data_IF_679912896871
#
_entry.id   IF_679912896871
#
_cell.length_a   1.000
_cell.length_b   1.000
_cell.length_c   1.000
_cell.angle_alpha   90.00
_cell.angle_beta   90.00
_cell.angle_gamma   90.00
#
_symmetry.space_group_name_H-M   'P 1'
#
loop_
_entity.id
_entity.type
_entity.pdbx_description
1 polymer ?
#
# COMPACT_ATOMS: atom_id res chain seq x y z
N UNK A 1 -2.45 3.54 -21.27
CA UNK A 1 -1.38 3.14 -21.57
C UNK A 1 -0.90 1.68 -22.00
N UNK A 2 -0.35 1.39 -22.91
CA UNK A 2 -0.08 -0.16 -23.30
C UNK A 2 0.70 -0.64 -22.08
N UNK A 3 0.30 -1.38 -21.38
CA UNK A 3 0.93 -2.38 -20.93
C UNK A 3 1.45 -3.60 -21.66
N UNK A 4 2.61 -3.56 -22.13
CA UNK A 4 3.31 -4.65 -23.25
C UNK A 4 3.56 -6.12 -22.40
N UNK A 5 2.79 -7.27 -22.65
CA UNK A 5 2.88 -8.42 -21.74
C UNK A 5 4.34 -8.86 -21.69
N UNK A 6 5.07 -8.69 -20.49
CA UNK A 6 6.47 -9.48 -20.93
C UNK A 6 6.64 -10.64 -21.31
N UNK A 7 6.63 -10.74 -22.75
CA UNK A 7 6.80 -11.86 -23.52
C UNK A 7 8.36 -11.81 -24.05
N UNK A 8 9.26 -11.89 -23.14
CA UNK A 8 10.75 -12.62 -23.74
C UNK A 8 10.86 -13.77 -23.23
N UNK A 9 10.39 -14.78 -24.27
CA UNK A 9 10.68 -16.21 -24.11
C UNK A 9 12.23 -16.45 -23.54
N UNK A 10 12.56 -16.17 -22.07
CA UNK A 10 13.64 -17.09 -21.63
C UNK A 10 13.56 -18.10 -21.60
N UNK A 11 14.41 -18.66 -22.35
CA UNK A 11 14.73 -20.14 -22.15
C UNK A 11 14.78 -21.00 -20.98
N UNK A 12 13.34 -21.72 -20.96
CA UNK A 12 13.25 -22.82 -19.62
C UNK A 12 14.79 -23.52 -19.62
N UNK A 13 15.71 -23.32 -19.13
CA UNK A 13 17.06 -23.63 -18.78
C UNK A 13 17.33 -23.43 -17.75
N UNK A 14 16.75 -24.52 -16.22
CA UNK A 14 17.05 -23.62 -15.02
C UNK A 14 15.96 -23.05 -14.28
N UNK A 15 14.76 -23.26 -14.05
CA UNK A 15 13.57 -22.76 -13.24
C UNK A 15 13.40 -23.10 -11.37
N UNK A 16 14.60 -23.96 -11.41
CA UNK A 16 14.22 -24.23 -10.26
C UNK A 16 13.68 -23.72 -8.91
N UNK A 17 13.81 -22.94 -9.10
CA UNK A 17 13.10 -22.00 -7.56
C UNK A 17 12.98 -20.26 -8.29
N UNK A 18 12.25 -19.48 -8.78
CA UNK A 18 12.15 -18.09 -8.89
C UNK A 18 11.44 -17.82 -7.46
N UNK A 19 12.13 -16.85 -7.12
CA UNK A 19 12.28 -16.02 -5.54
C UNK A 19 11.61 -14.35 -5.79
N UNK A 20 10.38 -13.86 -5.60
CA UNK A 20 10.59 -12.43 -5.62
C UNK A 20 10.47 -12.26 -4.44
N UNK A 21 10.15 -10.81 -4.11
CA UNK A 21 10.29 -10.05 -2.83
C UNK A 21 9.36 -8.99 -3.05
N UNK A 22 7.93 -8.76 -2.77
CA UNK A 22 6.97 -7.66 -2.46
C UNK A 22 7.46 -6.60 -1.39
N UNK A 23 7.85 -5.05 -1.25
CA UNK A 23 8.44 -4.51 -0.35
C UNK A 23 7.01 -3.08 -0.88
N UNK A 24 6.23 -3.30 0.35
CA UNK A 24 5.15 -1.98 0.47
C UNK A 24 5.33 -1.43 1.81
N UNK A 25 5.53 0.14 1.41
CA UNK A 25 6.16 1.25 2.24
C UNK A 25 4.34 2.08 2.73
N UNK A 26 4.06 1.76 3.03
CA UNK A 26 2.74 1.95 4.11
C UNK A 26 3.09 3.15 5.02
N UNK A 27 2.11 3.72 5.14
CA UNK A 27 1.98 5.26 6.14
C UNK A 27 1.93 4.57 7.79
N UNK A 28 1.60 3.20 7.54
CA UNK A 28 1.54 2.59 9.68
C UNK A 28 2.80 1.69 9.38
N UNK A 29 2.92 1.18 8.30
CA UNK A 29 3.60 -0.47 8.54
C UNK A 29 4.31 -0.47 7.41
N UNK A 30 5.94 -0.84 7.22
CA UNK A 30 6.53 -1.44 5.76
C UNK A 30 6.39 -3.03 5.81
N UNK A 31 6.03 -3.54 4.99
CA UNK A 31 6.24 -5.14 4.71
C UNK A 31 6.87 -5.74 3.73
N UNK A 32 7.68 -6.66 4.11
CA UNK A 32 7.97 -7.52 3.35
C UNK A 32 7.62 -9.11 3.20
N UNK A 33 7.52 -9.39 2.01
CA UNK A 33 7.00 -10.46 1.38
C UNK A 33 7.62 -11.18 0.85
N UNK A 34 8.13 -12.24 0.60
CA UNK A 34 8.75 -13.27 -0.11
C UNK A 34 7.96 -14.34 -0.41
N UNK A 35 7.72 -14.53 -1.55
CA UNK A 35 7.29 -15.64 -2.58
C UNK A 35 8.20 -16.82 -3.31
N UNK A 36 8.04 -17.82 -3.38
CA UNK A 36 8.99 -18.56 -4.25
C UNK A 36 7.96 -19.23 -4.74
N UNK A 37 7.82 -19.59 -6.69
CA UNK A 37 7.38 -19.91 -7.31
C UNK A 37 7.82 -21.29 -7.69
N UNK A 38 7.69 -22.62 -7.60
CA UNK A 38 7.56 -23.91 -8.51
C UNK A 38 6.35 -25.02 -8.95
N UNK A 39 7.21 -25.41 -9.96
CA UNK A 39 6.35 -25.66 -10.84
C UNK A 39 4.91 -26.95 -10.21
N UNK A 40 4.88 -27.49 -9.43
CA UNK A 40 4.17 -28.27 -9.00
C UNK A 40 2.98 -27.62 -7.94
N UNK A 41 3.69 -26.88 -6.53
CA UNK A 41 2.68 -25.80 -5.74
C UNK A 41 2.42 -24.33 -6.23
N UNK A 42 3.34 -24.07 -7.89
CA UNK A 42 2.85 -22.66 -8.20
C UNK A 42 3.66 -21.71 -6.83
N UNK A 43 2.78 -20.22 -7.19
CA UNK A 43 3.28 -19.31 -5.75
C UNK A 43 2.82 -19.55 -5.00
N UNK A 44 3.93 -19.60 -3.74
CA UNK A 44 3.43 -19.74 -2.46
C UNK A 44 4.55 -18.89 -1.22
N UNK A 45 4.05 -18.09 -0.74
CA UNK A 45 4.59 -17.18 0.61
C UNK A 45 5.24 -18.14 1.30
N UNK A 46 6.70 -17.72 1.42
CA UNK A 46 7.80 -18.36 2.47
C UNK A 46 8.29 -17.36 3.20
N UNK A 47 8.09 -16.23 3.32
CA UNK A 47 8.54 -15.00 4.33
C UNK A 47 7.06 -13.44 4.17
N UNK A 48 7.06 -13.67 5.75
CA UNK A 48 6.10 -11.97 5.54
C UNK A 48 6.57 -11.56 7.13
N UNK A 49 7.06 -10.09 6.47
CA UNK A 49 8.09 -9.35 7.94
C UNK A 49 7.44 -8.28 7.90
N UNK A 50 6.81 -7.52 8.94
CA UNK A 50 6.10 -6.60 9.41
C UNK A 50 6.97 -5.61 10.55
N UNK A 51 6.99 -4.38 9.76
CA UNK A 51 7.68 -3.40 10.58
C UNK A 51 6.59 -2.19 11.16
N UNK A 52 6.36 -2.26 12.03
CA UNK A 52 5.66 -0.71 12.60
C UNK A 52 6.48 0.74 12.34
N UNK A 53 6.29 1.22 11.46
CA UNK A 53 7.51 2.58 10.81
C UNK A 53 6.15 3.48 11.57
N UNK A 54 5.16 3.77 11.46
CA UNK A 54 3.96 4.97 11.42
C UNK A 54 5.31 6.02 10.74
N UNK A 55 5.33 5.89 9.30
CA UNK A 55 6.15 7.01 8.44
C UNK A 55 4.79 8.38 8.53
N UNK A 56 3.90 8.54 8.48
CA UNK A 56 2.98 8.96 8.79
C UNK A 56 3.07 10.54 9.50
N UNK A 57 3.58 9.73 10.90
CA UNK A 57 3.67 10.67 12.15
C UNK A 57 4.68 11.69 11.62
N UNK A 58 5.65 10.87 11.14
CA UNK A 58 7.31 12.21 10.57
C UNK A 58 6.51 13.60 10.02
N UNK A 59 5.25 13.29 8.93
CA UNK A 59 4.76 14.64 7.92
C UNK A 59 4.62 15.57 8.84
N UNK A 60 5.43 16.87 8.57
CA UNK A 60 5.44 18.29 9.13
C UNK A 60 4.26 18.42 8.43
N UNK A 61 4.04 19.94 9.67
CA UNK A 61 3.25 20.71 8.85
C UNK A 61 3.18 21.66 7.31
N UNK A 62 4.85 21.76 7.19
CA UNK A 62 5.68 22.04 5.80
C UNK A 62 4.93 20.79 4.27
N UNK A 63 4.55 19.73 4.93
CA UNK A 63 4.89 18.78 4.12
C UNK A 63 6.04 17.73 3.72
N UNK A 64 6.91 18.29 4.74
CA UNK A 64 8.01 17.66 4.22
C UNK A 64 7.79 16.28 5.23
N UNK A 65 8.63 14.89 5.14
CA UNK A 65 9.35 13.64 6.18
C UNK A 65 10.42 14.26 6.85
N UNK A 66 10.80 14.66 7.92
CA UNK A 66 11.57 14.83 8.75
C UNK A 66 12.60 13.69 8.82
N UNK A 67 13.64 13.87 9.42
CA UNK A 67 15.10 13.58 9.58
C UNK A 67 14.62 11.63 9.76
N UNK A 68 14.03 12.16 11.23
CA UNK A 68 13.73 10.93 12.35
C UNK A 68 12.72 9.74 11.00
N UNK A 69 12.09 10.21 10.10
CA UNK A 69 10.98 9.28 9.62
C UNK A 69 11.99 8.84 8.22
N UNK A 70 12.74 9.38 7.77
CA UNK A 70 13.64 9.11 6.84
C UNK A 70 14.87 8.22 6.94
N UNK A 71 15.19 8.73 8.36
CA UNK A 71 16.30 7.57 9.33
C UNK A 71 15.58 6.31 9.22
N UNK A 72 14.17 6.09 9.97
CA UNK A 72 13.62 5.32 10.09
C UNK A 72 13.59 4.24 8.70
N UNK A 73 12.95 4.58 7.74
CA UNK A 73 12.72 3.88 6.46
C UNK A 73 13.95 3.69 5.84
N UNK A 74 14.82 4.02 6.20
CA UNK A 74 16.45 3.97 5.83
C UNK A 74 16.89 2.45 6.71
N UNK A 75 16.53 2.77 7.72
CA UNK A 75 17.22 1.42 8.18
C UNK A 75 16.31 0.22 8.48
N UNK A 76 14.82 0.22 8.08
CA UNK A 76 14.48 -0.69 7.74
C UNK A 76 14.73 -1.27 7.05
N UNK A 77 14.62 -1.13 5.40
CA UNK A 77 15.03 -0.87 3.95
C UNK A 77 16.16 -1.91 4.28
N UNK A 78 17.41 -1.28 4.75
CA UNK A 78 18.71 -1.76 4.85
C UNK A 78 18.72 -3.35 5.32
N UNK A 79 17.77 -3.44 7.06
CA UNK A 79 17.63 -4.57 7.25
C UNK A 79 16.24 -5.55 6.09
N UNK A 80 15.61 -5.13 5.82
CA UNK A 80 14.89 -6.14 4.85
C UNK A 80 16.10 -6.42 3.83
N UNK A 81 17.09 -5.23 2.72
CA UNK A 81 18.28 -6.30 2.33
C UNK A 81 18.74 -6.80 2.83
N UNK A 82 19.29 -7.45 4.08
CA UNK A 82 19.98 -7.92 4.32
C UNK A 82 19.17 -9.47 4.50
N UNK A 83 17.85 -9.35 4.69
CA UNK A 83 17.21 -10.53 4.92
C UNK A 83 17.28 -11.15 3.31
N UNK A 84 16.81 -10.65 2.34
CA UNK A 84 16.68 -10.65 1.19
C UNK A 84 18.05 -11.63 0.47
N UNK A 85 19.42 -11.17 0.74
CA UNK A 85 21.06 -11.56 0.47
C UNK A 85 20.85 -12.61 1.54
N UNK A 86 20.18 -12.94 2.65
CA UNK A 86 20.45 -14.05 3.21
C UNK A 86 19.40 -15.20 2.37
N UNK A 87 18.35 -15.11 2.03
CA UNK A 87 17.66 -15.67 1.51
C UNK A 87 17.78 -15.82 0.18
N UNK A 88 18.79 -15.26 -1.00
CA UNK A 88 19.18 -15.39 -2.10
C UNK A 88 17.79 -14.64 -3.21
N UNK A 89 17.17 -13.59 -2.46
CA UNK A 89 16.05 -13.23 -3.52
C UNK A 89 16.44 -11.66 -4.42
N UNK A 90 16.80 -11.98 -5.51
CA UNK A 90 17.26 -10.64 -6.46
C UNK A 90 16.46 -9.71 -7.00
N UNK A 91 14.98 -10.81 -7.46
CA UNK A 91 13.57 -10.03 -8.06
C UNK A 91 12.99 -8.87 -6.85
N UNK A 92 13.29 -7.80 -6.46
CA UNK A 92 12.49 -6.96 -5.73
C UNK A 92 12.13 -5.92 -6.33
N UNK A 93 10.73 -5.96 -5.47
CA UNK A 93 9.38 -5.14 -6.02
C UNK A 93 9.39 -4.13 -4.49
N UNK A 94 9.61 -2.91 -4.59
CA UNK A 94 9.66 -2.20 -3.63
C UNK A 94 8.51 -0.71 -4.24
N UNK A 95 7.61 -0.92 -3.31
CA UNK A 95 6.63 0.15 -3.74
C UNK A 95 6.34 1.58 -2.70
N UNK A 96 5.84 2.36 -2.52
CA UNK A 96 5.68 3.52 -1.95
C UNK A 96 4.17 3.74 -1.54
N UNK A 97 3.27 4.08 -0.65
CA UNK A 97 2.11 4.59 -0.87
C UNK A 97 2.02 6.46 0.06
N UNK A 98 0.84 6.37 0.26
CA UNK A 98 0.29 8.11 0.99
C UNK A 98 1.38 8.55 1.58
N UNK A 99 1.98 7.81 2.44
CA UNK A 99 3.20 8.93 3.30
C UNK A 99 4.35 9.45 2.63
N UNK A 100 4.66 8.35 1.72
CA UNK A 100 5.95 9.42 0.83
C UNK A 100 5.25 9.38 -0.39
N UNK A 101 4.02 9.37 -0.85
CA UNK A 101 3.69 9.86 -1.74
C UNK A 101 3.21 11.89 -1.57
N UNK A 102 2.47 11.77 -0.21
CA UNK A 102 2.61 12.99 0.15
C UNK A 102 3.45 13.80 0.66
N UNK A 103 4.68 13.46 0.61
CA UNK A 103 5.76 14.23 1.58
C UNK A 103 6.36 15.54 0.17
N UNK A 104 6.32 16.37 0.46
CA UNK A 104 6.80 17.47 -0.58
C UNK A 104 8.38 16.97 -0.73
N UNK A 105 9.25 16.60 0.36
CA UNK A 105 10.69 15.73 -0.03
C UNK A 105 10.82 14.27 -1.02
N UNK A 106 9.70 13.91 -1.17
CA UNK A 106 9.30 12.56 -1.78
C UNK A 106 10.97 11.95 -2.40
N UNK A 107 10.97 12.92 -3.49
CA UNK A 107 11.99 12.32 -4.71
C UNK A 107 13.79 12.54 -3.78
N UNK A 108 13.78 13.54 -2.81
CA UNK A 108 14.94 13.17 -1.58
C UNK A 108 15.08 11.74 -1.22
N UNK A 109 13.80 11.64 -0.51
CA UNK A 109 13.56 10.24 0.09
C UNK A 109 14.23 9.14 -0.69
N UNK A 110 13.35 9.01 -2.02
CA UNK A 110 14.02 7.87 -2.99
C UNK A 110 15.43 7.99 -3.62
N UNK A 111 15.63 8.94 -3.95
CA UNK A 111 17.37 9.17 -3.80
C UNK A 111 18.41 8.55 -2.78
N UNK A 112 17.65 9.22 -1.11
CA UNK A 112 18.14 8.87 -0.70
C UNK A 112 18.60 6.77 -0.13
N UNK A 113 17.44 6.54 -0.30
CA UNK A 113 16.45 4.66 -0.10
C UNK A 113 17.45 4.31 -1.22
N UNK A 114 17.62 4.85 -2.44
CA UNK A 114 18.49 4.29 -3.30
C UNK A 114 19.82 4.24 -2.78
N UNK A 115 20.45 5.08 -2.91
CA UNK A 115 21.87 5.23 -1.97
C UNK A 115 22.20 4.41 -0.94
N UNK A 116 21.22 4.29 0.25
CA UNK A 116 21.55 3.40 1.60
C UNK A 116 21.26 2.02 1.56
N UNK A 117 20.02 1.72 0.81
CA UNK A 117 19.47 0.73 0.66
C UNK A 117 19.78 -0.13 -0.70
N UNK A 118 19.85 0.03 -1.68
CA UNK A 118 20.16 -0.03 -3.14
C UNK A 118 18.71 -0.47 -3.61
N UNK A 119 18.14 0.00 -3.18
CA UNK A 119 16.72 -0.50 -3.75
C UNK A 119 16.18 0.40 -4.36
N UNK A 120 15.42 0.07 -5.63
CA UNK A 120 14.35 0.81 -6.37
C UNK A 120 13.02 0.96 -6.09
N UNK A 121 12.22 2.34 -5.63
CA UNK A 121 11.11 2.52 -4.95
C UNK A 121 10.18 3.08 -6.06
N UNK A 122 9.22 2.73 -6.17
CA UNK A 122 8.21 2.91 -7.16
C UNK A 122 7.24 3.76 -6.16
N UNK A 123 6.92 5.19 -6.69
CA UNK A 123 5.79 5.60 -5.85
C UNK A 123 4.45 5.65 -6.52
N UNK A 124 3.61 4.62 -5.91
CA UNK A 124 2.19 4.02 -6.68
C UNK A 124 1.23 5.59 -6.67
N UNK A 125 0.81 6.24 -7.46
CA UNK A 125 0.11 6.47 -7.49
C UNK A 125 -1.44 6.14 -6.95
N UNK A 126 -2.79 7.40 -6.49
CA UNK A 126 -3.93 6.82 -6.18
C UNK A 126 -4.49 5.97 -6.54
N UNK A 127 -5.05 5.89 -8.34
CA UNK A 127 -5.08 5.08 -9.10
C UNK A 127 -4.54 3.66 -9.06
N UNK A 128 -3.66 3.41 -8.90
CA UNK A 128 -2.75 2.17 -8.84
C UNK A 128 -2.89 1.41 -7.86
N UNK A 129 -2.53 2.06 -6.58
CA UNK A 129 -3.19 1.92 -4.86
C UNK A 129 -4.61 1.15 -5.01
N UNK A 130 -5.44 2.09 -5.35
CA UNK A 130 -6.81 1.17 -5.85
C UNK A 130 -6.93 -0.10 -6.69
N UNK A 131 -5.84 0.11 -7.81
CA UNK A 131 -6.16 -0.84 -8.63
C UNK A 131 -5.79 -2.15 -8.23
N UNK A 132 -4.57 -2.27 -7.71
CA UNK A 132 -3.79 -3.20 -7.19
C UNK A 132 -5.00 -3.66 -5.79
N UNK A 133 -5.53 -2.85 -5.08
CA UNK A 133 -6.73 -3.58 -4.22
C UNK A 133 -7.68 -4.26 -4.60
N UNK A 134 -8.21 -3.20 -5.88
CA UNK A 134 -9.03 -4.03 -6.49
C UNK A 134 -8.80 -6.03 -7.28
N UNK A 135 -7.19 -5.78 -7.89
CA UNK A 135 -6.93 -6.76 -8.10
C UNK A 135 -6.60 -7.95 -7.46
N UNK A 136 -5.89 -7.66 -5.78
CA UNK A 136 -6.34 -8.73 -4.75
C UNK A 136 -7.78 -9.26 -4.75
N UNK A 137 -8.96 -8.00 -4.55
CA UNK A 137 -10.07 -8.73 -3.96
C UNK A 137 -10.34 -10.09 -5.09
N UNK A 138 -10.37 -9.25 -6.73
CA UNK A 138 -10.73 -10.08 -7.69
C UNK A 138 -10.29 -11.13 -8.07
N UNK A 139 -8.71 -11.68 -7.19
CA UNK A 139 -8.00 -12.72 -7.79
C UNK A 139 -8.14 -13.49 -6.02
N UNK A 140 -8.63 -13.43 -5.19
CA UNK A 140 -9.14 -14.23 -3.71
C UNK A 140 -10.11 -14.14 -3.45
N UNK A 141 -11.47 -13.30 -4.27
CA UNK A 141 -12.62 -14.10 -3.73
C UNK A 141 -13.50 -14.10 -5.18
N UNK A 142 -14.31 -15.45 -4.76
CA UNK A 142 -15.81 -15.37 -6.56
C UNK A 142 -16.36 -14.28 -6.15
N UNK A 143 -16.09 -12.94 -5.68
CA UNK A 143 -17.44 -12.34 -6.01
C UNK A 143 -17.45 -11.01 -6.77
N UNK A 144 -18.38 -11.57 -8.27
CA UNK A 144 -18.41 -10.86 -9.61
C UNK A 144 -18.50 -9.05 -9.46
N UNK A 145 -19.05 -8.70 -8.08
CA UNK A 145 -19.17 -7.28 -8.39
C UNK A 145 -19.61 -7.14 -6.73
N UNK A 146 -18.48 -6.23 -6.88
CA UNK A 146 -18.69 -5.79 -5.07
C UNK A 146 -18.28 -3.98 -5.07
N UNK A 147 -18.31 -3.52 -4.15
CA UNK A 147 -17.78 -1.91 -3.49
C UNK A 147 -16.35 -2.91 -2.60
N UNK A 148 -14.98 -2.26 -2.87
CA UNK A 148 -14.00 -3.05 -1.84
C UNK A 148 -13.82 -1.04 -1.47
N UNK A 149 -13.11 -0.95 -0.30
CA UNK A 149 -12.96 -0.43 1.00
C UNK A 149 -11.92 -0.66 1.80
N UNK A 150 -10.55 0.02 1.26
CA UNK A 150 -9.16 -0.29 1.88
C UNK A 150 -8.80 0.94 2.58
N UNK A 151 -8.84 0.90 4.20
CA UNK A 151 -8.42 1.93 4.53
C UNK A 151 -7.08 1.23 5.30
N UNK A 152 -6.22 2.37 4.77
CA UNK A 152 -4.80 2.75 5.11
C UNK A 152 -4.45 3.35 6.07
N UNK A 153 -2.86 3.47 6.54
CA UNK A 153 -2.96 4.68 7.57
C UNK A 153 -2.77 6.15 7.17
N UNK A 154 -2.78 6.12 5.52
CA UNK A 154 -2.54 7.94 5.51
C UNK A 154 -3.67 8.31 4.63
N UNK A 155 -4.45 7.30 4.16
CA UNK A 155 -5.72 7.30 2.72
C UNK A 155 -6.14 6.17 2.41
N UNK A 156 -7.71 6.16 2.03
CA UNK A 156 -8.64 5.21 2.23
C UNK A 156 -9.03 4.94 0.15
N UNK A 157 -9.15 4.09 -0.13
CA UNK A 157 -9.36 3.86 -1.14
C UNK A 157 -11.11 3.10 -1.55
N UNK A 158 -11.54 3.26 -2.49
CA UNK A 158 -13.30 2.92 -2.24
C UNK A 158 -13.59 2.39 -3.81
N UNK A 159 -13.69 1.47 -4.25
CA UNK A 159 -13.50 0.79 -5.58
C UNK A 159 -14.86 -0.04 -5.65
N UNK A 160 -15.43 0.42 -7.06
CA UNK A 160 -16.55 -0.37 -7.68
C UNK A 160 -16.25 -0.83 -8.38
N UNK A 161 -16.36 -1.83 -8.26
CA UNK A 161 -15.83 -3.64 -9.69
C UNK A 161 -17.46 -4.22 -10.16
N UNK A 162 -17.40 -4.21 -11.09
CA UNK A 162 -18.71 -5.15 -12.06
C UNK A 162 -18.17 -5.87 -12.70
N UNK A 163 -18.63 -7.13 -12.66
CA UNK A 163 -17.62 -8.65 -14.01
C UNK A 163 -16.60 -8.75 -13.93
N UNK A 164 -16.25 -8.06 -12.46
CA UNK A 164 -14.79 -8.51 -12.06
C UNK A 164 -13.61 -7.29 -13.37
N UNK A 165 -14.38 -6.35 -13.93
CA UNK A 165 -13.83 -5.50 -13.83
C UNK A 165 -14.20 -3.86 -13.10
N UNK A 166 -13.23 -3.33 -13.17
CA UNK A 166 -12.87 -1.94 -12.71
C UNK A 166 -14.19 -0.85 -13.36
N UNK A 167 -15.02 -0.57 -12.24
CA UNK A 167 -16.04 0.73 -12.98
C UNK A 167 -15.39 2.06 -12.54
N UNK A 168 -15.07 2.35 -11.12
CA UNK A 168 -15.19 3.44 -10.56
C UNK A 168 -14.02 3.45 -9.12
N UNK A 169 -13.35 4.23 -9.39
CA UNK A 169 -12.60 4.15 -7.65
C UNK A 169 -12.62 5.86 -7.25
N UNK A 170 -11.98 6.07 -6.42
CA UNK A 170 -11.61 7.49 -5.49
C UNK A 170 -10.96 6.71 -4.18
N UNK A 171 -9.73 7.52 -3.80
CA UNK A 171 -8.95 7.94 -3.08
C UNK A 171 -9.48 9.27 -2.28
N UNK A 172 -9.91 9.18 -0.80
CA UNK A 172 -9.13 9.72 0.22
C UNK A 172 -7.73 9.95 0.69
N UNK A 173 -7.40 11.59 1.19
CA UNK A 173 -6.05 11.26 1.69
C UNK A 173 -6.19 11.47 3.21
N UNK A 174 -7.29 10.66 3.79
CA UNK A 174 -6.68 9.86 5.30
C UNK A 174 -6.81 8.51 5.16
N UNK A 175 -6.92 8.56 6.52
CA UNK A 175 -6.71 6.78 6.94
C UNK A 175 -6.33 7.06 8.33
N UNK A 176 -6.57 5.38 9.01
CA UNK A 176 -6.56 5.36 10.26
C UNK A 176 -5.57 6.38 11.20
N UNK A 177 -4.53 6.50 10.74
CA UNK A 177 -3.12 7.46 11.40
C UNK A 177 -3.65 8.91 11.39
N UNK A 178 -3.61 9.46 9.87
CA UNK A 178 -3.87 10.93 10.03
C UNK A 178 -5.34 10.91 10.45
N UNK A 179 -6.48 10.23 10.67
CA UNK A 179 -7.91 10.48 11.02
C UNK A 179 -7.73 10.26 13.19
N UNK A 180 -6.72 9.92 13.33
CA UNK A 180 -6.22 9.65 14.87
C UNK A 180 -5.26 11.03 14.83
N UNK A 181 -4.46 11.45 14.28
CA UNK A 181 -4.04 12.64 14.36
C UNK A 181 -4.91 13.83 14.38
N UNK A 182 -5.87 13.91 13.63
CA UNK A 182 -6.74 15.18 13.16
C UNK A 182 -7.62 15.41 14.68
N UNK A 183 -8.37 14.05 14.83
CA UNK A 183 -9.38 13.79 15.81
C UNK A 183 -9.73 13.47 17.37
N UNK A 184 -8.24 13.19 17.67
CA UNK A 184 -8.03 12.21 18.51
C UNK A 184 -7.26 12.81 19.53
N UNK A 185 -7.17 13.55 20.76
CA UNK A 185 -6.45 14.60 21.40
C UNK A 185 -5.42 13.73 22.57
N UNK A 186 -6.08 11.76 22.86
CA UNK A 186 -5.58 11.30 24.28
C UNK A 186 -5.37 9.99 23.85
N UNK A 187 -5.00 9.18 24.54
CA UNK A 187 -4.96 7.63 24.06
C UNK A 187 -6.59 6.96 24.05
N UNK A 188 -7.47 7.57 24.32
CA UNK A 188 -8.55 7.28 24.13
C UNK A 188 -9.21 8.29 23.99
N UNK A 189 -10.40 7.67 22.41
CA UNK A 189 -10.90 8.77 21.63
C UNK A 189 -12.73 9.66 23.17
N UNK A 190 -12.83 10.20 22.89
CA UNK A 190 -14.48 10.58 23.62
C UNK A 190 -15.17 10.96 22.29
N UNK A 191 -16.44 11.25 23.00
CA UNK A 191 -17.55 11.45 22.21
C UNK A 191 -17.42 12.38 21.57
N UNK A 192 -17.01 13.58 21.76
CA UNK A 192 -17.18 14.94 20.89
C UNK A 192 -16.24 14.55 19.70
N UNK A 193 -14.82 14.40 20.05
CA UNK A 193 -14.23 13.71 19.20
C UNK A 193 -14.85 12.30 17.72
N UNK A 194 -15.60 11.75 18.36
CA UNK A 194 -16.23 10.55 17.77
C UNK A 194 -17.46 11.41 17.25
N UNK A 195 -17.97 12.25 17.52
CA UNK A 195 -19.23 13.31 16.58
C UNK A 195 -18.14 13.27 15.28
N UNK A 196 -17.14 14.11 15.62
CA UNK A 196 -16.74 15.22 14.78
C UNK A 196 -15.72 14.40 14.12
N UNK A 197 -15.30 13.19 13.54
CA UNK A 197 -14.91 11.92 13.21
C UNK A 197 -16.06 11.83 12.15
N UNK A 198 -17.09 11.22 12.90
CA UNK A 198 -17.68 10.85 12.41
C UNK A 198 -18.62 11.82 11.39
N UNK A 199 -18.86 13.05 11.23
CA UNK A 199 -19.38 13.88 10.80
C UNK A 199 -18.42 14.55 9.89
N UNK A 200 -17.11 14.26 10.02
CA UNK A 200 -16.31 14.48 8.95
C UNK A 200 -16.09 13.32 7.72
N UNK A 201 -16.18 12.03 8.54
CA UNK A 201 -16.05 11.11 7.23
C UNK A 201 -16.96 10.68 6.41
N UNK A 202 -18.34 11.15 7.21
CA UNK A 202 -19.82 11.16 6.33
C UNK A 202 -19.80 11.91 5.21
N UNK A 203 -19.20 13.61 5.36
CA UNK A 203 -19.22 14.60 4.76
C UNK A 203 -18.32 14.04 3.43
N UNK A 204 -17.07 13.60 3.79
CA UNK A 204 -16.25 13.00 2.50
C UNK A 204 -17.15 12.21 1.94
N UNK A 205 -17.68 10.87 2.39
CA UNK A 205 -18.35 9.76 2.05
C UNK A 205 -19.40 10.39 0.89
N UNK A 206 -20.45 11.79 1.65
CA UNK A 206 -21.75 12.34 0.59
C UNK A 206 -21.04 12.69 -0.34
N UNK A 207 -19.61 13.02 -0.63
CA UNK A 207 -19.18 13.21 -2.44
C UNK A 207 -19.39 12.57 -3.21
N UNK A 208 -19.49 11.01 -2.97
CA UNK A 208 -19.40 10.13 -3.77
C UNK A 208 -20.68 10.04 -4.70
N UNK A 209 -21.30 10.59 -5.10
CA UNK A 209 -22.66 10.50 -5.52
C UNK A 209 -23.11 9.08 -6.29
N UNK A 210 -21.75 8.56 -6.70
CA UNK A 210 -22.07 7.02 -7.55
C UNK A 210 -21.81 5.86 -6.75
N UNK A 211 -22.23 6.49 -5.54
CA UNK A 211 -22.04 4.95 -4.54
C UNK A 211 -23.42 5.00 -3.61
N UNK A 212 -24.42 5.66 -4.02
CA UNK A 212 -25.64 5.78 -2.93
C UNK A 212 -26.51 4.86 -3.40
N UNK A 213 -26.61 4.56 -5.01
CA UNK A 213 -27.75 3.75 -5.34
C UNK A 213 -27.07 2.12 -5.67
N UNK A 214 -25.95 2.05 -5.03
CA UNK A 214 -25.22 0.68 -5.25
C UNK A 214 -25.76 -0.50 -4.09
N UNK A 215 -26.84 -1.31 -4.59
CA UNK A 215 -26.94 -2.14 -3.93
C UNK A 215 -25.53 -3.82 -4.34
N UNK A 216 -24.59 -3.66 -3.67
CA UNK A 216 -23.49 -4.53 -4.24
C UNK A 216 -23.06 -5.07 -2.55
N UNK A 217 -22.39 -5.57 -2.17
CA UNK A 217 -21.56 -6.42 -0.99
C UNK A 217 -20.61 -5.75 -1.01
N UNK A 218 -20.14 -5.29 0.35
CA UNK A 218 -18.90 -4.30 0.25
C UNK A 218 -18.16 -5.07 0.76
N UNK A 219 -16.67 -5.72 0.56
CA UNK A 219 -15.77 -6.17 0.54
C UNK A 219 -14.46 -4.96 1.77
N UNK A 220 -13.90 -4.97 2.63
CA UNK A 220 -13.41 -4.42 3.08
C UNK A 220 -12.21 -4.76 3.35
N UNK A 221 -10.94 -4.05 2.75
CA UNK A 221 -9.62 -4.20 2.74
C UNK A 221 -8.60 -4.12 4.09
N UNK A 222 -7.47 -4.33 4.50
CA UNK A 222 -6.51 -3.73 5.97
C UNK A 222 -5.65 -4.79 6.59
#
# INVERSE_FOLDING_TARGET
MNYSPITEKKEVKDMEKLRIAIIDIGSNTIRLVMYQYDKEEGLHEFGNIKTVARLRTYLLPSGEMDEEGIKKLSETLVSFKQILEDYNVTDIHAVATAAVRQASNNEQIIQRMKRESGMDIAILSEEEEAYFGFLAVVNSMDTPSAVTIDIGGGSTEITLYKNKKLFKTHSFPFGTVSLKQKFVNGAIMNDEERKALHTFVKAQLETLSWIRDVNLPIVAIG
#
